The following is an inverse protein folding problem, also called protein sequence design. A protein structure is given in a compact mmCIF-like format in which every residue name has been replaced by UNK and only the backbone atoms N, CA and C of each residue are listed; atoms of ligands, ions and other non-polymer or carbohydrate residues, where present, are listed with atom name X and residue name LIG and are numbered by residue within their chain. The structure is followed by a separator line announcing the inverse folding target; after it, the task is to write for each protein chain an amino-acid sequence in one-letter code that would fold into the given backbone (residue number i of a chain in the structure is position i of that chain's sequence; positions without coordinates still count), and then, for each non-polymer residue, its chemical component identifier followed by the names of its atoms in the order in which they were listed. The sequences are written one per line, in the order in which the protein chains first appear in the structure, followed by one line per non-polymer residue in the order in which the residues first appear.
data_IF_372549764188
#
_entry.id   IF_372549764188
#
_cell.length_a   1.000
_cell.length_b   1.000
_cell.length_c   1.000
_cell.angle_alpha   90.00
_cell.angle_beta   90.00
_cell.angle_gamma   90.00
#
_symmetry.space_group_name_H-M   'P 1'
#
loop_
_entity.id
_entity.type
_entity.pdbx_description
1 polymer ?
#
# COMPACT_ATOMS: atom_id res chain seq x y z
N UNK A 1 -9.60 -2.19 -15.69
CA UNK A 1 -8.27 -1.00 -15.81
C UNK A 1 -7.54 -1.73 -14.99
N UNK A 2 -6.48 -2.92 -15.40
CA UNK A 2 -5.47 -3.76 -14.82
C UNK A 2 -4.07 -2.37 -14.39
N UNK A 3 -4.11 -2.34 -13.42
CA UNK A 3 -2.94 -1.36 -13.19
C UNK A 3 -1.89 -2.56 -12.46
N UNK A 4 -0.56 -2.31 -13.62
CA UNK A 4 0.49 -3.00 -13.29
C UNK A 4 0.48 -2.67 -11.58
N UNK A 5 0.77 -3.62 -10.96
CA UNK A 5 1.18 -4.19 -9.53
C UNK A 5 2.87 -4.21 -9.57
N UNK A 6 3.18 -3.16 -8.87
CA UNK A 6 4.89 -3.09 -8.64
C UNK A 6 4.98 -3.99 -7.16
N UNK A 7 5.95 -5.50 -7.63
CA UNK A 7 6.09 -5.92 -6.59
C UNK A 7 7.01 -5.97 -5.99
N UNK A 8 7.34 -4.85 -4.81
CA UNK A 8 8.69 -5.01 -3.99
C UNK A 8 9.11 -5.70 -3.14
N UNK A 9 10.03 -6.83 -3.22
CA UNK A 9 10.68 -8.13 -2.85
C UNK A 9 11.41 -7.90 -1.71
N UNK A 10 12.38 -6.81 -1.90
CA UNK A 10 13.82 -6.69 -1.22
C UNK A 10 14.07 -6.00 -0.23
N UNK A 11 14.99 -6.41 0.50
CA UNK A 11 15.83 -5.27 1.47
C UNK A 11 16.56 -3.77 1.44
N UNK A 12 16.27 -3.71 0.22
CA UNK A 12 17.08 -2.87 -0.65
C UNK A 12 16.09 -1.47 -0.05
N UNK A 13 16.71 -0.24 -0.51
CA UNK A 13 15.94 0.88 -0.02
C UNK A 13 14.83 0.84 -1.33
N UNK A 14 13.30 1.55 -1.03
CA UNK A 14 11.97 1.84 -1.97
C UNK A 14 12.73 2.89 -2.96
N UNK A 15 12.33 2.39 -4.66
CA UNK A 15 12.73 3.18 -5.66
C UNK A 15 12.05 4.55 -5.03
N UNK A 16 12.43 5.28 -5.61
CA UNK A 16 13.37 6.70 -5.25
C UNK A 16 11.52 7.50 -5.90
N UNK A 17 10.74 7.11 -6.85
CA UNK A 17 9.41 7.58 -7.35
C UNK A 17 8.55 7.02 -6.17
N UNK A 18 8.62 6.33 -5.56
CA UNK A 18 7.87 5.99 -4.29
C UNK A 18 8.10 7.11 -3.11
N UNK A 19 8.58 8.15 -2.83
CA UNK A 19 8.46 9.14 -2.26
C UNK A 19 7.26 10.15 -1.65
N UNK A 20 6.98 10.26 -0.84
CA UNK A 20 6.06 10.83 -0.23
C UNK A 20 4.38 9.50 0.27
N UNK A 21 4.95 8.44 -0.31
CA UNK A 21 3.97 7.71 -0.64
C UNK A 21 3.40 7.14 0.77
N UNK A 22 2.10 6.68 0.96
CA UNK A 22 1.38 5.94 2.01
C UNK A 22 1.19 4.79 2.16
N UNK A 23 1.81 3.98 3.09
CA UNK A 23 1.73 2.77 3.12
C UNK A 23 1.16 2.07 4.30
N UNK A 24 0.37 1.02 4.52
CA UNK A 24 -0.61 0.29 5.18
C UNK A 24 0.35 -0.90 5.52
N UNK A 25 0.18 -1.51 6.90
CA UNK A 25 1.74 -2.44 6.83
C UNK A 25 0.47 -3.18 7.80
N UNK A 26 0.51 -4.62 7.47
CA UNK A 26 0.16 -6.06 8.17
C UNK A 26 -0.10 -7.44 7.57
N UNK A 27 -0.58 -7.72 8.22
CA UNK A 27 -0.72 -9.48 7.50
C UNK A 27 -1.12 -9.30 5.95
N UNK A 28 -2.19 -9.02 5.93
CA UNK A 28 -3.09 -8.70 5.02
C UNK A 28 -4.27 -9.54 4.06
N UNK A 29 -3.56 -11.43 5.13
CA UNK A 29 -3.90 -12.35 4.47
C UNK A 29 -5.56 -12.61 3.97
N UNK A 30 -6.18 -12.75 3.06
CA UNK A 30 -7.78 -12.79 3.06
C UNK A 30 -8.66 -11.61 2.75
N UNK A 31 -7.72 -10.15 3.00
CA UNK A 31 -8.40 -9.34 2.62
C UNK A 31 -10.05 -8.68 3.10
N UNK A 32 -10.37 -9.25 4.22
CA UNK A 32 -11.89 -8.88 4.97
C UNK A 32 -11.83 -7.33 5.55
N UNK A 33 -13.25 -7.24 6.09
CA UNK A 33 -13.85 -5.93 6.25
C UNK A 33 -12.68 -5.04 6.76
N UNK A 34 -11.81 -5.37 8.11
CA UNK A 34 -11.19 -4.90 8.96
C UNK A 34 -10.07 -4.44 8.10
N UNK A 35 -9.34 -5.12 7.11
CA UNK A 35 -8.20 -4.95 6.28
C UNK A 35 -9.02 -3.62 5.46
N UNK A 36 -9.97 -3.90 4.95
CA UNK A 36 -10.68 -2.60 3.80
C UNK A 36 -10.80 -1.38 4.95
N UNK A 37 -10.83 -1.30 5.87
CA UNK A 37 -11.05 -0.13 6.80
C UNK A 37 -9.36 0.93 6.77
N UNK A 38 -8.69 -0.41 7.23
CA UNK A 38 -7.01 0.34 7.60
C UNK A 38 -6.62 0.76 5.58
N UNK A 39 -6.33 -0.12 4.01
CA UNK A 39 -6.47 0.28 3.37
C UNK A 39 -7.40 1.86 2.93
N UNK A 40 -9.05 1.71 3.22
CA UNK A 40 -9.77 3.13 3.25
C UNK A 40 -9.03 4.40 3.72
N UNK A 41 -8.08 4.31 4.88
CA UNK A 41 -7.59 5.24 5.60
C UNK A 41 -6.04 6.00 5.31
N UNK A 42 -5.62 4.56 4.96
CA UNK A 42 -4.48 4.79 4.14
C UNK A 42 -4.44 5.79 2.70
N UNK A 43 -5.80 5.01 1.93
CA UNK A 43 -6.14 5.82 0.48
C UNK A 43 -6.65 7.85 1.01
N UNK A 44 -7.18 7.81 1.92
CA UNK A 44 -7.68 9.04 2.37
C UNK A 44 -6.11 9.78 2.82
N UNK A 45 -5.03 9.28 3.41
CA UNK A 45 -4.07 10.11 4.34
C UNK A 45 -3.32 10.71 2.74
N UNK A 46 -2.96 9.32 1.67
CA UNK A 46 -2.28 9.75 0.50
C UNK A 46 -3.29 10.96 -0.60
N UNK A 47 -3.99 10.89 -0.29
CA UNK A 47 -5.34 12.06 -0.83
C UNK A 47 -5.00 13.58 -0.29
N UNK A 48 -4.00 13.56 0.67
CA UNK A 48 -3.75 14.68 1.37
C UNK A 48 -2.92 15.64 1.21
#
# INVERSE_FOLDING_TARGET
MTHDFERISAVTPLPGHLRGGVVAIGNFDGVHRGHLSVLERALAEAGR
#
